data_IF_256629716573
#
_entry.id   IF_256629716573
#
_cell.length_a   1.000
_cell.length_b   1.000
_cell.length_c   1.000
_cell.angle_alpha   90.00
_cell.angle_beta   90.00
_cell.angle_gamma   90.00
#
_symmetry.space_group_name_H-M   'P 1'
#
loop_
_entity.id
_entity.type
_entity.pdbx_description
1 polymer ?
#
# COMPACT_ATOMS: atom_id res chain seq x y z
N UNK A 1 -19.24 6.01 5.77
CA UNK A 1 -18.97 4.01 4.81
C UNK A 1 -19.78 3.56 5.06
N UNK A 2 -20.17 3.08 3.81
CA UNK A 2 -21.45 1.88 4.27
C UNK A 2 -21.19 0.58 4.21
N UNK A 3 -19.97 0.00 4.11
CA UNK A 3 -19.60 -1.76 4.85
C UNK A 3 -20.04 -2.74 3.60
N UNK A 4 -20.80 -1.49 2.89
CA UNK A 4 -20.86 -2.95 1.61
C UNK A 4 -19.65 -2.80 0.19
N UNK A 5 -18.86 -3.95 0.06
CA UNK A 5 -18.46 -4.04 -1.07
C UNK A 5 -18.62 -3.91 -2.12
N UNK A 6 -19.92 -3.76 -2.46
CA UNK A 6 -20.75 -3.39 -4.15
C UNK A 6 -20.23 -1.71 -4.25
N UNK A 7 -20.19 -1.32 -3.39
CA UNK A 7 -19.92 0.21 -3.45
C UNK A 7 -18.51 0.53 -3.95
N UNK A 8 -17.37 -0.36 -3.47
CA UNK A 8 -16.39 0.02 -3.66
C UNK A 8 -16.02 -0.39 -4.64
N UNK A 9 -16.57 -1.81 -5.43
CA UNK A 9 -16.81 -2.41 -7.18
C UNK A 9 -17.38 -0.84 -8.01
N UNK A 10 -18.68 -0.36 -7.53
CA UNK A 10 -18.53 0.80 -8.73
C UNK A 10 -18.29 2.38 -8.24
N UNK A 11 -17.04 2.38 -7.14
CA UNK A 11 -16.82 3.75 -7.11
C UNK A 11 -15.36 3.75 -7.85
N UNK A 12 -14.79 1.89 -7.68
CA UNK A 12 -13.50 1.86 -9.10
C UNK A 12 -13.89 2.00 -10.21
N UNK A 13 -15.26 1.31 -10.22
CA UNK A 13 -15.83 1.19 -12.15
C UNK A 13 -15.94 2.54 -12.21
N UNK A 14 -16.38 4.02 -11.88
CA UNK A 14 -16.96 5.29 -11.92
C UNK A 14 -15.14 5.69 -12.07
N UNK A 15 -14.44 5.85 -11.31
CA UNK A 15 -13.05 6.58 -11.49
C UNK A 15 -12.33 5.91 -12.68
N UNK A 16 -12.54 4.61 -12.70
CA UNK A 16 -11.55 3.62 -14.35
C UNK A 16 -12.15 4.42 -15.29
N UNK A 17 -13.41 4.69 -15.26
CA UNK A 17 -14.00 5.16 -16.46
C UNK A 17 -13.57 6.65 -16.82
N UNK A 18 -13.52 7.54 -15.68
CA UNK A 18 -13.27 8.69 -16.15
C UNK A 18 -12.02 8.84 -16.57
N UNK A 19 -11.29 8.58 -15.34
CA UNK A 19 -10.02 8.57 -15.76
C UNK A 19 -9.15 8.24 -16.83
N UNK A 20 -9.76 6.80 -17.75
CA UNK A 20 -9.53 6.51 -18.54
C UNK A 20 -10.00 7.19 -19.87
N UNK A 21 -11.41 7.67 -19.88
CA UNK A 21 -11.59 8.59 -20.75
C UNK A 21 -10.62 10.20 -21.32
N UNK A 22 -9.86 10.36 -19.98
CA UNK A 22 -8.95 11.65 -20.26
C UNK A 22 -7.50 10.93 -20.51
N UNK A 23 -7.15 9.80 -20.94
CA UNK A 23 -6.06 9.10 -21.43
C UNK A 23 -5.44 8.48 -20.15
N UNK A 24 -5.79 8.25 -19.32
CA UNK A 24 -4.85 8.01 -18.01
C UNK A 24 -5.10 6.28 -18.20
N UNK A 25 -4.63 5.13 -17.86
CA UNK A 25 -4.22 4.14 -17.98
C UNK A 25 -3.93 3.16 -16.42
N UNK A 26 -3.42 4.05 -15.76
CA UNK A 26 -3.16 3.51 -14.54
C UNK A 26 -4.10 4.56 -13.20
N UNK A 27 -4.01 4.27 -12.08
CA UNK A 27 -4.71 4.65 -10.72
C UNK A 27 -3.72 4.28 -9.59
N UNK A 28 -3.54 5.07 -8.52
CA UNK A 28 -2.49 4.77 -7.39
C UNK A 28 -3.41 4.78 -6.15
N UNK A 29 -4.68 3.64 -6.46
CA UNK A 29 -5.62 3.02 -5.83
C UNK A 29 -5.84 1.88 -6.07
N UNK A 30 -6.71 1.00 -4.92
CA UNK A 30 -6.90 1.34 -3.83
C UNK A 30 -5.68 1.48 -3.09
N UNK A 31 -6.13 2.03 -1.56
CA UNK A 31 -5.26 2.65 -0.10
C UNK A 31 -5.81 0.69 0.95
N UNK A 32 -4.95 0.11 0.82
CA UNK A 32 -4.69 -1.21 1.46
C UNK A 32 -4.72 -0.70 2.94
N UNK A 33 -4.03 -0.03 3.43
CA UNK A 33 -3.61 0.21 4.75
C UNK A 33 -5.21 0.43 5.83
N UNK A 34 -5.09 -0.54 6.59
CA UNK A 34 -6.17 -0.90 7.63
C UNK A 34 -5.70 0.34 8.85
N UNK A 35 -6.65 1.33 9.23
CA UNK A 35 -6.44 2.39 10.00
C UNK A 35 -6.71 2.17 11.24
N UNK A 36 -6.28 1.39 11.97
CA UNK A 36 -6.34 0.74 13.19
C UNK A 36 -5.64 1.97 14.80
N UNK A 37 -5.40 2.88 14.16
CA UNK A 37 -5.09 4.15 14.93
C UNK A 37 -5.73 5.41 14.68
N UNK A 38 -6.98 6.01 15.46
CA UNK A 38 -7.43 7.23 14.90
C UNK A 38 -6.94 8.24 14.96
N UNK A 39 -5.78 8.32 15.12
CA UNK A 39 -4.48 9.64 15.95
C UNK A 39 -3.39 9.33 14.06
N UNK A 40 -3.84 8.35 13.68
CA UNK A 40 -3.13 8.23 11.78
C UNK A 40 -4.23 9.12 11.12
N UNK A 41 -3.65 10.78 11.39
CA UNK A 41 -3.97 11.85 10.16
C UNK A 41 -3.39 11.65 8.38
N UNK A 42 -2.82 10.91 8.32
CA UNK A 42 -2.12 10.54 6.98
C UNK A 42 -2.75 9.74 5.95
N UNK A 43 -3.28 8.60 6.64
CA UNK A 43 -4.37 7.81 5.99
C UNK A 43 -5.74 8.20 6.24
N UNK A 44 -5.92 8.15 7.91
CA UNK A 44 -7.07 9.19 8.15
C UNK A 44 -8.57 8.02 7.03
N UNK A 45 -9.03 9.08 6.71
CA UNK A 45 -10.50 8.55 6.11
C UNK A 45 -10.11 8.20 4.55
N UNK A 46 -8.76 7.93 4.05
CA UNK A 46 -9.10 7.47 3.23
C UNK A 46 -8.58 5.76 2.87
N UNK A 47 -8.61 5.22 4.22
CA UNK A 47 -8.78 3.88 4.49
C UNK A 47 -10.21 3.62 4.27
N UNK A 48 -10.62 2.47 4.01
CA UNK A 48 -11.59 1.68 3.81
C UNK A 48 -12.37 1.32 5.62
N UNK A 49 -11.37 0.92 6.24
CA UNK A 49 -12.09 1.50 8.09
C UNK A 49 -10.79 0.50 8.50
N UNK A 50 -11.57 0.44 9.54
CA UNK A 50 -10.05 -0.47 10.88
C UNK A 50 -9.84 -1.76 11.22
N UNK A 51 -10.96 -2.49 10.53
CA UNK A 51 -11.44 -3.76 10.31
C UNK A 51 -10.85 -4.34 9.18
N UNK A 52 -9.72 -5.42 9.56
CA UNK A 52 -9.12 -6.20 8.22
C UNK A 52 -9.89 -6.58 7.42
N UNK A 53 -10.92 -7.53 7.36
CA UNK A 53 -11.60 -8.32 6.43
C UNK A 53 -12.61 -6.94 5.84
N UNK A 54 -12.95 -6.32 6.53
CA UNK A 54 -14.12 -5.35 5.81
C UNK A 54 -12.88 -4.66 4.49
N UNK A 55 -11.67 -3.88 5.31
CA UNK A 55 -10.53 -3.63 4.43
C UNK A 55 -9.95 -4.19 2.95
N UNK A 56 -9.93 -5.53 3.46
CA UNK A 56 -9.64 -6.85 2.26
C UNK A 56 -10.94 -6.82 1.44
N UNK A 57 -12.46 -6.74 1.82
CA UNK A 57 -13.34 -6.86 1.21
C UNK A 57 -13.43 -5.78 0.42
N UNK A 58 -13.42 -4.89 0.53
CA UNK A 58 -13.40 -3.43 -0.36
C UNK A 58 -12.19 -3.04 -1.08
N UNK A 59 -10.99 -3.53 -0.94
CA UNK A 59 -9.93 -3.61 -1.77
C UNK A 59 -9.88 -4.25 -2.76
N UNK A 60 -10.62 -5.47 -2.28
CA UNK A 60 -10.61 -6.59 -3.60
C UNK A 60 -11.38 -6.15 -5.22
N UNK A 61 -12.55 -5.45 -4.64
CA UNK A 61 -13.73 -4.96 -5.21
C UNK A 61 -13.30 -3.86 -5.98
N UNK A 62 -12.84 -2.63 -5.46
CA UNK A 62 -12.04 -1.84 -6.29
C UNK A 62 -11.18 -1.67 -7.00
N UNK A 63 -10.22 -2.91 -6.73
CA UNK A 63 -9.34 -3.62 -8.08
C UNK A 63 -10.12 -4.15 -9.03
N UNK A 64 -11.28 -4.81 -8.63
CA UNK A 64 -11.84 -5.33 -9.93
C UNK A 64 -12.72 -4.16 -10.72
N UNK A 65 -13.65 -2.85 -10.06
CA UNK A 65 -14.27 -1.71 -10.57
C UNK A 65 -12.67 -1.02 -11.96
N UNK A 66 -11.86 -0.58 -10.79
CA UNK A 66 -10.60 0.20 -11.87
C UNK A 66 -10.32 -0.70 -12.88
N UNK A 67 -9.86 -1.77 -13.01
CA UNK A 67 -9.57 -3.14 -13.84
C UNK A 67 -10.64 -3.25 -14.76
N UNK A 68 -11.95 -3.22 -14.70
CA UNK A 68 -12.86 -3.97 -15.62
C UNK A 68 -13.06 -2.66 -16.67
N UNK A 69 -12.65 -1.20 -16.33
CA UNK A 69 -12.24 -0.02 -17.36
C UNK A 69 -11.04 0.15 -18.00
N UNK A 70 -10.23 -0.91 -18.09
CA UNK A 70 -8.76 -0.82 -18.53
C UNK A 70 -7.90 0.07 -17.78
N UNK A 71 -7.61 0.29 -16.24
CA UNK A 71 -6.96 1.14 -15.58
C UNK A 71 -6.31 0.49 -14.25
N UNK A 72 -4.73 0.33 -14.59
CA UNK A 72 -4.34 -0.92 -13.53
C UNK A 72 -4.63 -0.43 -12.30
N UNK A 73 -5.02 -0.74 -10.96
CA UNK A 73 -4.85 -0.80 -9.74
C UNK A 73 -3.91 -0.53 -8.76
N UNK A 74 -3.55 0.01 -7.94
CA UNK A 74 -2.08 -0.20 -7.39
C UNK A 74 -2.62 -0.25 -6.59
N UNK A 75 -2.39 -1.72 -5.21
CA UNK A 75 -2.26 -1.26 -3.69
C UNK A 75 -1.35 -0.48 -2.94
N UNK A 76 -1.47 0.03 -1.86
CA UNK A 76 -0.98 0.80 -1.31
C UNK A 76 -1.25 1.18 0.12
N UNK A 77 -0.21 1.38 1.61
CA UNK A 77 1.01 1.34 0.84
C UNK A 77 1.78 0.14 1.80
N UNK A 78 2.52 -0.52 1.15
CA UNK A 78 2.74 -1.82 1.77
C UNK A 78 4.51 -2.00 2.38
N UNK A 79 3.95 -2.06 3.46
CA UNK A 79 3.71 -3.35 4.40
C UNK A 79 2.06 -3.12 5.18
N UNK A 80 1.72 -1.61 4.95
CA UNK A 80 0.52 -1.15 5.56
C UNK A 80 1.30 -0.12 7.00
N UNK A 81 0.06 1.08 6.60
CA UNK A 81 0.89 2.08 7.46
C UNK A 81 -0.04 2.47 8.49
N UNK A 82 -1.49 1.95 8.28
CA UNK A 82 -3.00 2.54 9.17
C UNK A 82 -2.77 2.57 10.63
N UNK A 83 -1.42 1.64 11.24
CA UNK A 83 -1.38 1.74 12.61
C UNK A 83 -0.44 3.11 12.86
N UNK A 84 0.56 3.84 12.19
CA UNK A 84 1.55 4.94 12.64
C UNK A 84 0.51 5.63 13.14
N UNK A 85 1.11 6.14 14.10
CA UNK A 85 1.04 7.56 14.71
C UNK A 85 1.30 9.15 13.52
N UNK A 86 2.48 8.65 13.56
CA UNK A 86 3.67 9.98 12.04
C UNK A 86 3.27 9.74 10.71
N UNK A 87 3.15 11.27 10.26
CA UNK A 87 3.61 11.28 9.04
C UNK A 87 4.60 10.78 8.40
N UNK A 88 4.95 10.13 7.16
CA UNK A 88 5.93 9.66 6.59
C UNK A 88 6.25 10.80 5.74
N UNK A 89 5.27 11.87 5.67
CA UNK A 89 6.28 12.71 4.41
C UNK A 89 7.15 13.98 5.54
N UNK A 90 6.21 14.34 6.61
CA UNK A 90 7.18 14.41 7.91
C UNK A 90 8.44 14.18 8.61
N UNK A 91 8.86 13.00 8.21
CA UNK A 91 10.13 12.49 8.67
C UNK A 91 10.21 10.84 8.53
N UNK A 92 11.33 10.40 9.41
CA UNK A 92 10.96 8.98 9.93
C UNK A 92 9.93 8.67 10.82
N UNK A 93 9.38 7.23 10.41
CA UNK A 93 7.80 6.92 11.23
C UNK A 93 8.26 5.29 11.27
N UNK A 94 7.86 4.28 12.05
CA UNK A 94 8.08 3.21 12.55
C UNK A 94 7.17 2.34 12.31
N UNK A 95 6.92 1.26 11.94
CA UNK A 95 5.60 0.65 11.75
C UNK A 95 6.11 -0.74 13.00
N UNK A 96 5.69 -0.35 14.41
CA UNK A 96 5.64 -1.03 15.26
C UNK A 96 5.01 -2.53 15.51
N UNK A 97 5.51 -3.07 14.59
CA UNK A 97 4.42 -4.54 14.10
C UNK A 97 5.64 -5.54 13.76
N UNK A 98 5.37 -7.06 14.65
CA UNK A 98 5.93 -8.21 14.18
C UNK A 98 5.58 -8.69 12.91
N UNK A 99 6.38 -9.88 11.90
CA UNK A 99 5.87 -10.47 10.80
C UNK A 99 4.81 -11.02 10.82
N UNK A 100 4.69 -11.48 12.42
CA UNK A 100 3.59 -12.36 12.54
C UNK A 100 2.08 -11.94 12.63
N UNK A 101 2.43 -10.57 13.36
CA UNK A 101 1.32 -9.55 13.27
C UNK A 101 0.88 -8.93 12.11
N UNK A 102 1.73 -8.25 10.97
CA UNK A 102 1.58 -8.09 10.06
C UNK A 102 1.04 -9.13 9.09
N UNK A 103 1.52 -10.74 8.97
CA UNK A 103 0.53 -11.61 8.31
C UNK A 103 -1.14 -11.98 8.37
N UNK A 104 -1.05 -11.70 10.05
CA UNK A 104 -2.62 -11.57 10.61
C UNK A 104 -3.82 -10.65 10.47
N UNK A 105 -3.09 -9.65 10.14
CA UNK A 105 -3.55 -7.97 9.51
C UNK A 105 -3.26 -6.80 8.79
N UNK A 106 -2.08 -6.73 8.43
CA UNK A 106 -1.55 -5.79 7.60
C UNK A 106 -1.72 -6.24 6.23
N UNK A 107 -1.27 -7.46 6.34
CA UNK A 107 -1.21 -8.42 4.76
C UNK A 107 -2.75 -8.69 4.15
N UNK A 108 -3.68 -8.54 4.78
CA UNK A 108 -4.93 -9.50 4.62
C UNK A 108 -5.39 -8.40 3.21
N UNK A 109 -5.70 -7.38 3.53
CA UNK A 109 -5.93 -6.41 2.34
C UNK A 109 -4.82 -6.51 0.94
N UNK A 110 -3.71 -6.75 1.21
CA UNK A 110 -2.49 -6.53 0.20
C UNK A 110 -2.95 -8.58 -0.48
N UNK A 111 -2.84 -9.46 0.08
CA UNK A 111 -3.41 -11.11 -0.43
C UNK A 111 -4.49 -10.65 -1.09
N UNK A 112 -5.59 -10.00 -0.60
CA UNK A 112 -6.91 -9.91 -1.64
C UNK A 112 -7.16 -9.18 -2.71
N UNK A 113 -6.24 -7.96 -2.40
CA UNK A 113 -6.17 -7.28 -3.81
C UNK A 113 -5.47 -8.26 -5.22
N UNK A 114 -4.38 -8.89 -4.58
CA UNK A 114 -3.40 -9.72 -4.85
C UNK A 114 -4.26 -10.56 -6.21
N UNK A 115 -4.92 -11.05 -5.13
CA UNK A 115 -5.77 -12.37 -5.66
C UNK A 115 -6.83 -11.72 -6.55
N UNK A 116 -7.51 -10.33 -6.53
CA UNK A 116 -8.07 -9.97 -7.58
C UNK A 116 -7.61 -9.75 -8.80
N UNK A 117 -6.06 -9.58 -8.69
CA UNK A 117 -5.57 -9.34 -10.08
C UNK A 117 -4.45 -7.89 -9.99
N UNK A 118 -4.23 -7.30 -8.91
CA UNK A 118 -3.90 -6.18 -9.27
C UNK A 118 -2.80 -5.91 -9.65
N UNK A 119 -2.35 -4.74 -10.15
CA UNK A 119 -1.44 -4.79 -11.54
C UNK A 119 0.08 -4.39 -10.89
N UNK A 120 -0.39 -3.37 -9.69
CA UNK A 120 0.32 -2.91 -8.98
C UNK A 120 0.36 -2.69 -7.34
N UNK A 121 2.08 -3.03 -6.77
CA UNK A 121 1.47 -2.29 -5.06
C UNK A 121 2.92 -1.37 -5.56
N UNK A 122 2.31 -0.78 -4.47
CA UNK A 122 3.06 0.74 -3.66
C UNK A 122 3.97 0.37 -2.40
N UNK A 123 5.18 0.42 -2.29
CA UNK A 123 5.99 0.53 -1.31
C UNK A 123 6.02 1.62 -0.82
N UNK A 124 5.24 0.93 0.54
CA UNK A 124 5.41 2.93 1.78
C UNK A 124 6.86 2.93 2.38
N UNK A 125 7.48 4.09 2.97
CA UNK A 125 8.41 4.38 3.32
C UNK A 125 8.61 4.27 4.41
N UNK A 126 7.95 3.22 5.74
CA UNK A 126 7.98 2.79 6.92
C UNK A 126 8.64 2.19 6.88
N UNK A 127 9.81 2.19 8.09
CA UNK A 127 10.56 1.35 8.48
C UNK A 127 9.90 0.19 9.79
N UNK A 128 10.35 -1.07 9.28
CA UNK A 128 9.88 -2.20 10.47
C UNK A 128 10.90 -2.66 10.86
N UNK A 129 11.15 -1.58 11.67
CA UNK A 129 12.75 -2.34 12.20
C UNK A 129 13.30 -3.38 13.39
N UNK A 130 12.03 -3.81 13.78
CA UNK A 130 11.94 -4.77 14.91
C UNK A 130 11.96 -6.05 14.20
N UNK A 131 11.79 -6.38 12.72
CA UNK A 131 11.88 -7.23 10.76
C UNK A 131 13.07 -7.12 10.75
N UNK A 132 13.25 -5.86 10.00
CA UNK A 132 14.83 -5.89 9.51
C UNK A 132 15.81 -5.90 10.58
N UNK A 133 16.03 -5.42 11.83
CA UNK A 133 16.79 -4.72 12.56
C UNK A 133 17.49 -3.65 12.27
N UNK A 134 17.59 -3.02 11.57
CA UNK A 134 17.50 -1.75 10.80
C UNK A 134 16.56 -0.20 10.70
N UNK A 135 16.81 0.81 10.65
CA UNK A 135 16.04 2.04 10.55
C UNK A 135 15.57 2.11 8.98
N UNK A 136 15.80 1.42 8.33
CA UNK A 136 15.83 1.50 6.69
C UNK A 136 14.34 1.05 6.33
N UNK A 137 14.19 2.05 5.79
CA UNK A 137 12.27 2.17 4.86
C UNK A 137 11.96 0.79 4.13
N UNK A 138 10.78 0.40 4.37
CA UNK A 138 10.23 -1.23 3.52
C UNK A 138 10.67 -0.65 2.14
N UNK A 139 10.84 0.25 1.76
CA UNK A 139 10.91 0.37 0.16
C UNK A 139 12.13 0.35 -0.54
N UNK A 140 13.22 0.51 0.54
CA UNK A 140 14.57 -0.12 0.39
C UNK A 140 15.38 -1.02 1.23
N UNK A 141 14.28 -2.45 1.37
CA UNK A 141 15.02 -3.65 1.60
C UNK A 141 14.17 -4.70 0.90
N UNK A 142 15.10 -5.58 0.52
CA UNK A 142 15.39 -6.94 -0.18
C UNK A 142 14.00 -7.77 1.15
N UNK A 143 14.16 -7.85 2.21
CA UNK A 143 13.05 -8.69 3.33
C UNK A 143 12.04 -8.36 3.03
N UNK A 144 11.61 -6.91 3.10
CA UNK A 144 9.97 -6.38 2.36
C UNK A 144 9.42 -6.83 1.22
N UNK A 145 10.66 -6.12 -0.03
CA UNK A 145 10.15 -6.67 -1.47
C UNK A 145 10.03 -7.67 -2.10
N UNK A 146 11.76 -8.49 -2.04
CA UNK A 146 11.39 -9.69 -2.80
C UNK A 146 11.25 -10.62 -1.85
N UNK A 147 11.60 -10.98 -0.60
CA UNK A 147 11.57 -12.00 0.43
C UNK A 147 9.88 -12.58 0.98
N UNK A 148 9.23 -11.00 1.11
CA UNK A 148 7.75 -11.01 1.59
C UNK A 148 6.97 -10.78 -0.02
N UNK A 149 7.00 -9.68 -0.37
CA UNK A 149 5.99 -9.32 -1.14
C UNK A 149 6.26 -10.06 -2.23
N UNK A 150 7.44 -10.25 -3.29
CA UNK A 150 7.38 -11.23 -4.33
C UNK A 150 7.43 -12.69 -3.80
N UNK A 151 7.91 -13.10 -2.83
CA UNK A 151 8.33 -14.63 -2.88
C UNK A 151 7.32 -15.12 -1.74
N UNK A 152 6.63 -14.67 -0.50
CA UNK A 152 5.69 -15.09 0.33
C UNK A 152 4.32 -14.85 -0.09
N UNK A 153 4.14 -13.57 -0.65
CA UNK A 153 2.87 -13.38 -0.89
C UNK A 153 2.50 -13.67 -2.99
N UNK A 154 3.61 -14.07 -3.33
CA UNK A 154 3.49 -14.52 -4.85
C UNK A 154 3.03 -12.72 -5.57
N UNK A 155 3.47 -12.14 -5.45
CA UNK A 155 3.21 -10.87 -6.59
C UNK A 155 4.36 -11.07 -7.25
N UNK A 156 3.92 -11.00 -8.46
CA UNK A 156 4.71 -10.83 -9.77
C UNK A 156 4.89 -9.78 -10.60
N UNK A 157 3.71 -9.06 -10.38
CA UNK A 157 3.39 -7.86 -11.13
C UNK A 157 4.44 -6.43 -10.90
N UNK A 158 4.01 -5.69 -10.97
CA UNK A 158 4.94 -3.72 -11.13
C UNK A 158 4.85 -3.86 -9.04
N UNK A 159 6.22 -3.98 -8.96
CA UNK A 159 6.31 -3.17 -7.78
C UNK A 159 6.94 -1.28 -8.03
N UNK A 160 6.11 -0.29 -7.13
CA UNK A 160 7.18 0.59 -7.37
C UNK A 160 6.80 0.85 -5.90
N UNK A 161 8.15 2.18 -5.41
CA UNK A 161 8.11 2.73 -4.13
C UNK A 161 6.97 3.92 -4.31
N UNK A 162 6.37 4.80 -2.89
CA UNK A 162 6.25 6.02 -2.68
C UNK A 162 7.15 6.91 -3.40
N UNK A 163 6.96 8.05 -3.16
CA UNK A 163 7.28 9.56 -3.75
C UNK A 163 8.95 9.58 -3.25
N UNK A 164 9.64 9.37 -3.97
CA UNK A 164 11.74 9.14 -3.27
C UNK A 164 11.73 9.99 -3.12
N UNK A 165 11.18 11.89 -3.14
CA UNK A 165 11.34 12.95 -2.29
C UNK A 165 11.04 13.42 -1.01
N UNK A 166 9.99 12.73 -0.43
CA UNK A 166 9.47 12.12 1.06
C UNK A 166 10.92 12.31 1.55
N UNK A 167 10.52 13.30 2.87
CA UNK A 167 11.33 13.52 3.97
C UNK A 167 11.83 12.67 4.37
N UNK A 168 11.33 11.48 4.85
CA UNK A 168 12.02 9.95 4.98
C UNK A 168 12.69 9.69 4.66
N UNK A 169 12.98 9.99 3.11
CA UNK A 169 14.07 9.36 2.51
C UNK A 169 14.79 10.42 2.25
N UNK A 170 14.85 11.86 1.65
CA UNK A 170 15.98 12.99 1.67
C UNK A 170 16.75 13.34 2.66
N UNK A 171 16.25 13.00 4.10
CA UNK A 171 16.60 13.56 5.24
C UNK A 171 17.88 11.77 5.43
N UNK A 172 18.13 11.12 4.50
CA UNK A 172 18.69 9.65 5.19
C UNK A 172 19.68 9.48 4.06
N UNK A 173 19.22 9.74 2.73
CA UNK A 173 19.44 9.15 1.43
C UNK A 173 20.23 10.22 0.11
N UNK A 174 20.87 10.21 -0.61
CA UNK A 174 21.01 10.89 -1.59
C UNK A 174 19.92 10.41 -2.73
N UNK A 175 19.34 10.72 -3.74
CA UNK A 175 18.47 10.49 -4.58
C UNK A 175 19.22 9.31 -5.31
N UNK A 176 20.28 9.39 -6.04
CA UNK A 176 21.53 8.31 -6.30
C UNK A 176 20.71 6.92 -5.38
N UNK A 177 21.49 7.43 -4.17
CA UNK A 177 21.77 6.05 -3.70
C UNK A 177 20.38 5.18 -3.30
N UNK A 178 19.31 6.26 -3.21
CA UNK A 178 18.26 5.45 -3.11
C UNK A 178 17.18 4.87 -4.00
N UNK A 179 17.67 5.29 -5.62
CA UNK A 179 17.21 4.72 -6.49
C UNK A 179 18.22 3.54 -6.75
N UNK A 180 19.28 3.16 -6.25
CA UNK A 180 20.05 2.04 -6.66
C UNK A 180 19.52 0.96 -5.11
N UNK A 181 19.24 1.73 -4.12
CA UNK A 181 18.62 0.68 -3.13
C UNK A 181 17.24 0.47 -2.93
N UNK A 182 16.44 0.96 -4.25
CA UNK A 182 14.63 0.69 -4.25
C UNK A 182 14.95 -0.87 -5.46
N UNK A 183 16.06 -0.79 -5.84
CA UNK A 183 16.13 -1.68 -7.66
C UNK A 183 16.73 -3.03 -6.64
#
# INVERSE_FOLDING_TARGET
>A
KTGDSKNAYHVGETIGKEIYELGFNLDFAPVADINTNAENTEIGNRSFGSEPKTVADMVSQEVKGLQAQGVSATLKHFPGQGQCGEDTHKGYVELNATIDQLRDVEFLPFKSGISAGADMVMMSHVAVSQITGKETPASLTKLMVTDILREELQFDNVIITDAMNMKVITKFYDADQAAVMAI
#
